data_IF_896444097657
#
_entry.id   IF_896444097657
#
_cell.length_a   1.000
_cell.length_b   1.000
_cell.length_c   1.000
_cell.angle_alpha   90.00
_cell.angle_beta   90.00
_cell.angle_gamma   90.00
#
_symmetry.space_group_name_H-M   'P 1'
#
loop_
_entity.id
_entity.type
_entity.pdbx_description
1 polymer ?
#
# COMPACT_ATOMS: atom_id res chain seq x y z
N UNK A 1 -4.70 -18.15 46.91
CA UNK A 1 -5.22 -17.40 46.18
C UNK A 1 -4.61 -16.76 45.31
N UNK A 2 -4.05 -16.60 44.22
CA UNK A 2 -3.19 -16.70 43.40
C UNK A 2 -3.25 -15.31 42.52
N UNK A 3 -3.17 -14.30 42.79
CA UNK A 3 -3.89 -12.72 42.01
C UNK A 3 -2.01 -12.49 41.08
N UNK A 4 -2.00 -13.13 39.68
CA UNK A 4 -0.78 -12.94 39.08
C UNK A 4 -0.58 -10.90 39.01
N UNK A 5 0.82 -10.60 39.15
CA UNK A 5 1.44 -9.22 38.08
C UNK A 5 1.36 -9.59 37.11
N UNK A 6 0.87 -9.11 36.03
CA UNK A 6 1.00 -8.78 34.61
C UNK A 6 1.92 -7.73 34.33
N UNK A 7 3.41 -8.05 33.99
CA UNK A 7 4.40 -7.21 33.52
C UNK A 7 3.44 -6.70 32.38
N UNK A 8 4.43 -5.23 32.70
CA UNK A 8 4.17 -3.80 31.49
C UNK A 8 5.35 -3.99 30.80
N UNK A 9 5.73 -4.99 29.61
CA UNK A 9 6.75 -4.65 28.57
C UNK A 9 6.92 -3.06 27.88
N UNK A 10 8.20 -3.03 28.75
CA UNK A 10 8.72 -1.74 27.97
C UNK A 10 9.51 -1.66 27.18
N UNK A 11 9.19 -1.65 25.96
CA UNK A 11 9.60 -1.54 25.24
C UNK A 11 10.62 -0.29 24.71
N UNK A 12 11.89 -0.29 24.49
CA UNK A 12 13.11 0.85 24.54
C UNK A 12 13.05 0.84 23.05
N UNK A 13 12.51 1.98 22.08
CA UNK A 13 13.19 1.75 20.63
C UNK A 13 13.94 3.14 20.45
N UNK A 14 14.79 2.64 20.22
CA UNK A 14 16.00 3.51 19.95
C UNK A 14 15.79 4.94 19.13
N UNK A 15 16.51 5.76 18.77
CA UNK A 15 16.61 6.99 18.15
C UNK A 15 15.17 7.23 16.86
N UNK A 16 14.28 8.29 17.32
CA UNK A 16 13.56 8.49 15.86
C UNK A 16 14.26 9.53 14.97
N UNK A 17 15.25 9.34 13.96
CA UNK A 17 15.86 10.54 13.48
C UNK A 17 14.76 10.37 12.16
N UNK A 18 13.75 11.25 12.36
CA UNK A 18 13.03 12.31 11.06
C UNK A 18 11.55 12.77 11.78
N UNK A 19 11.58 12.91 12.96
CA UNK A 19 10.27 13.74 13.20
C UNK A 19 10.19 15.16 13.46
N UNK A 20 10.51 15.76 11.67
CA UNK A 20 10.23 17.13 11.39
C UNK A 20 8.61 17.70 12.64
N UNK A 21 9.18 18.32 13.56
CA UNK A 21 8.09 18.73 14.75
C UNK A 21 8.68 19.62 15.70
N UNK A 22 9.59 20.39 15.77
CA UNK A 22 9.38 20.96 17.22
C UNK A 22 8.59 21.23 17.78
N UNK A 23 8.13 20.46 18.95
CA UNK A 23 7.14 20.14 20.35
C UNK A 23 8.40 20.61 21.43
N UNK A 24 8.90 21.81 21.92
CA UNK A 24 9.56 21.81 22.90
C UNK A 24 8.19 22.01 24.37
N UNK A 25 7.90 21.15 25.01
CA UNK A 25 7.32 20.67 26.13
C UNK A 25 7.40 19.76 27.14
N UNK A 26 8.44 20.62 28.13
CA UNK A 26 9.14 19.36 28.93
C UNK A 26 7.58 18.40 29.98
N UNK A 27 7.99 17.22 30.27
CA UNK A 27 6.72 16.15 29.99
C UNK A 27 5.66 15.91 28.85
N UNK A 28 6.03 16.13 27.63
CA UNK A 28 5.57 15.34 26.51
C UNK A 28 5.55 13.93 26.61
N UNK A 29 4.61 13.34 26.96
CA UNK A 29 3.81 11.80 26.75
C UNK A 29 3.59 11.79 25.50
N UNK A 30 4.45 11.42 24.31
CA UNK A 30 4.03 10.73 23.40
C UNK A 30 3.77 9.15 23.33
N UNK A 31 2.03 9.02 23.50
CA UNK A 31 1.86 7.65 23.70
C UNK A 31 1.83 7.18 21.89
N UNK A 32 3.07 6.81 21.39
CA UNK A 32 2.59 5.98 20.01
C UNK A 32 1.65 5.12 20.58
N UNK A 33 0.17 5.16 20.32
CA UNK A 33 -0.72 4.20 19.72
C UNK A 33 -0.34 3.50 18.66
N UNK A 34 0.43 2.63 18.90
CA UNK A 34 0.75 1.79 18.04
C UNK A 34 -0.48 0.74 18.00
N UNK A 35 -1.13 0.95 16.91
CA UNK A 35 -2.43 0.77 16.47
C UNK A 35 -1.57 -0.64 15.79
N UNK A 36 -1.42 -1.33 16.86
CA UNK A 36 -1.22 -2.91 16.40
C UNK A 36 -2.55 -3.08 15.34
N UNK A 37 -2.91 -2.59 14.21
CA UNK A 37 -3.87 -3.09 13.50
C UNK A 37 -4.04 -4.38 13.41
N UNK A 38 -4.87 -5.45 14.30
CA UNK A 38 -5.39 -6.24 14.16
C UNK A 38 -6.53 -5.62 13.08
N UNK A 39 -6.22 -5.58 11.74
CA UNK A 39 -6.65 -4.99 10.24
C UNK A 39 -7.77 -6.02 10.20
N UNK A 40 -8.62 -6.41 11.07
CA UNK A 40 -10.02 -7.05 10.87
C UNK A 40 -10.81 -5.89 10.31
N UNK A 41 -9.92 -4.78 9.65
CA UNK A 41 -10.68 -3.63 8.56
C UNK A 41 -10.48 -4.53 7.41
N UNK A 42 -11.71 -5.37 7.10
CA UNK A 42 -12.16 -6.27 6.02
C UNK A 42 -12.22 -5.43 5.04
N UNK A 43 -11.03 -5.22 3.85
CA UNK A 43 -10.59 -5.00 2.59
C UNK A 43 -11.90 -5.11 2.22
N UNK A 44 -12.55 -3.99 1.45
CA UNK A 44 -13.52 -4.10 0.10
C UNK A 44 -13.26 -5.01 -0.84
N UNK A 45 -13.77 -6.21 -1.51
CA UNK A 45 -12.67 -6.57 -2.31
C UNK A 45 -14.09 -6.02 -3.75
N UNK A 46 -15.01 -5.84 -3.32
CA UNK A 46 -15.56 -5.27 -4.33
C UNK A 46 -15.07 -4.21 -4.88
N UNK A 47 -14.59 -2.86 -3.77
CA UNK A 47 -13.85 -1.82 -4.10
C UNK A 47 -12.38 -1.88 -4.58
N UNK A 48 -11.86 -3.23 -4.06
CA UNK A 48 -10.69 -3.46 -4.42
C UNK A 48 -10.50 -4.09 -6.01
N UNK A 49 -11.40 -4.94 -6.24
CA UNK A 49 -11.58 -5.47 -7.38
C UNK A 49 -11.48 -4.30 -8.46
N UNK A 50 -13.13 -3.86 -8.51
CA UNK A 50 -13.31 -2.36 -9.49
C UNK A 50 -11.74 -1.54 -9.38
N UNK A 51 -11.04 -1.10 -8.53
CA UNK A 51 -9.98 -0.37 -8.50
C UNK A 51 -9.04 -0.97 -9.31
N UNK A 52 -8.50 -2.10 -9.12
CA UNK A 52 -7.74 -3.13 -9.73
C UNK A 52 -7.90 -3.26 -11.41
N UNK A 53 -9.53 -3.63 -11.79
CA UNK A 53 -9.96 -2.87 -12.86
C UNK A 53 -9.90 -2.23 -13.40
N UNK A 54 -10.23 -0.99 -13.24
CA UNK A 54 -9.54 0.05 -13.43
C UNK A 54 -7.76 0.46 -14.08
N UNK A 55 -7.25 -0.36 -13.29
CA UNK A 55 -5.88 -0.01 -13.12
C UNK A 55 -5.48 -0.86 -14.74
N UNK A 56 -6.08 -1.65 -14.59
CA UNK A 56 -5.52 -2.89 -15.76
C UNK A 56 -6.51 -2.14 -17.24
N UNK A 57 -7.57 -1.56 -17.09
CA UNK A 57 -7.75 -0.46 -18.11
C UNK A 57 -6.94 0.75 -18.70
N UNK A 58 -6.58 1.73 -17.34
CA UNK A 58 -5.22 2.06 -17.63
C UNK A 58 -4.19 1.61 -17.67
N UNK A 59 -3.44 0.75 -17.85
CA UNK A 59 -2.38 0.25 -18.15
C UNK A 59 -2.54 -0.12 -20.01
N UNK A 60 -3.60 -0.49 -20.18
CA UNK A 60 -4.03 -0.97 -21.44
C UNK A 60 -3.84 0.44 -22.37
N UNK A 61 -4.44 1.50 -21.93
CA UNK A 61 -4.27 2.61 -22.46
C UNK A 61 -2.91 4.01 -22.06
N UNK A 62 -2.12 3.49 -21.24
CA UNK A 62 -0.80 3.96 -21.16
C UNK A 62 0.14 3.60 -22.53
N UNK A 63 0.55 4.72 -22.77
CA UNK A 63 1.72 4.45 -23.61
C UNK A 63 3.06 3.67 -23.24
N UNK A 64 2.89 2.63 -22.57
CA UNK A 64 4.07 1.84 -22.30
C UNK A 64 4.49 0.69 -23.32
N UNK A 65 5.90 0.21 -23.58
CA UNK A 65 6.09 -0.54 -24.57
C UNK A 65 5.58 -1.54 -23.93
N UNK A 66 5.24 -2.07 -25.79
CA UNK A 66 3.66 -3.44 -25.44
C UNK A 66 4.76 -4.70 -24.37
N UNK A 67 5.74 -5.10 -24.43
CA UNK A 67 6.37 -6.02 -23.19
C UNK A 67 6.14 -5.88 -21.76
N UNK A 68 5.95 -4.26 -21.59
CA UNK A 68 6.06 -3.50 -19.58
C UNK A 68 4.15 -3.40 -19.92
N UNK A 69 3.83 -3.48 -20.58
CA UNK A 69 2.27 -3.42 -21.20
C UNK A 69 1.46 -4.83 -20.49
N UNK A 70 1.77 -5.62 -21.51
CA UNK A 70 1.73 -7.24 -21.12
C UNK A 70 1.64 -7.50 -19.88
N UNK A 71 3.12 -7.32 -19.14
CA UNK A 71 3.85 -7.95 -18.05
C UNK A 71 3.03 -7.06 -16.92
N UNK A 72 2.37 -5.66 -16.74
CA UNK A 72 1.97 -5.29 -16.13
C UNK A 72 0.57 -5.64 -15.89
N UNK A 73 0.11 -5.80 -16.91
CA UNK A 73 -1.77 -5.67 -17.37
C UNK A 73 -1.65 -7.84 -16.43
N UNK A 74 -0.69 -8.45 -16.76
CA UNK A 74 -0.77 -9.74 -16.73
C UNK A 74 -0.54 -9.91 -14.95
N UNK A 75 0.49 -9.01 -14.48
CA UNK A 75 0.02 -8.95 -12.93
C UNK A 75 -0.67 -8.38 -12.36
N UNK A 76 -1.65 -7.07 -12.92
CA UNK A 76 -3.03 -7.07 -12.52
C UNK A 76 -4.34 -7.89 -12.73
N UNK A 77 -4.36 -8.91 -13.63
CA UNK A 77 -4.88 -9.71 -13.64
C UNK A 77 -4.86 -11.15 -12.91
N UNK A 78 -3.36 -11.12 -12.46
CA UNK A 78 -3.18 -12.12 -11.18
C UNK A 78 -3.60 -11.58 -9.46
N UNK A 79 -3.95 -10.19 -9.74
CA UNK A 79 -4.46 -9.87 -8.47
C UNK A 79 -5.73 -9.75 -8.07
N UNK A 80 -6.43 -9.78 -9.80
CA UNK A 80 -7.80 -9.68 -9.58
C UNK A 80 -8.08 -11.27 -9.86
N UNK A 81 -7.42 -12.27 -9.94
CA UNK A 81 -7.32 -13.65 -9.55
C UNK A 81 -7.54 -14.20 -8.19
N UNK A 82 -6.38 -12.64 -7.49
CA UNK A 82 -6.57 -13.08 -6.16
C UNK A 82 -7.50 -12.44 -4.86
N UNK A 83 -8.34 -12.34 -5.66
CA UNK A 83 -9.86 -11.24 -5.06
C UNK A 83 -11.16 -11.80 -5.76
N UNK A 84 -11.41 -13.19 -4.99
CA UNK A 84 -12.79 -13.49 -5.13
C UNK A 84 -13.84 -13.45 -4.24
N UNK A 85 -15.11 -13.89 -5.12
CA UNK A 85 -16.27 -14.53 -4.19
C UNK A 85 -16.26 -13.54 -1.92
N UNK A 86 -15.81 -12.89 -2.27
CA UNK A 86 -15.53 -11.78 -0.76
C UNK A 86 -14.34 -11.88 -0.21
N UNK A 87 -13.14 -12.41 -0.68
CA UNK A 87 -12.33 -13.23 0.06
C UNK A 87 -11.09 -12.45 -1.20
N UNK A 88 -10.06 -11.63 -0.33
CA UNK A 88 -8.44 -11.01 -0.70
C UNK A 88 -7.22 -12.27 -0.46
N UNK A 89 -6.52 -12.54 -1.03
CA UNK A 89 -5.30 -12.74 -0.59
C UNK A 89 -4.38 -12.06 -0.67
N UNK A 90 -4.01 -11.68 0.59
CA UNK A 90 -3.61 -9.79 0.99
C UNK A 90 -2.23 -10.42 -0.09
N UNK A 91 -1.43 -11.43 0.31
CA UNK A 91 0.00 -11.35 -0.08
C UNK A 91 -0.02 -11.52 -1.41
N UNK A 92 -0.93 -11.93 -2.48
CA UNK A 92 -1.06 -12.42 -3.50
C UNK A 92 -0.90 -11.12 -4.33
N UNK A 93 -2.34 -10.10 -3.55
CA UNK A 93 -2.71 -8.70 -4.32
C UNK A 93 -1.40 -8.25 -4.24
N UNK A 94 -0.61 -7.64 -3.30
CA UNK A 94 0.35 -6.78 -2.94
C UNK A 94 1.47 -7.30 -3.78
N UNK A 95 2.19 -8.79 -3.84
CA UNK A 95 3.25 -9.28 -5.04
C UNK A 95 3.05 -8.37 -6.09
N UNK A 96 1.77 -8.79 -6.51
CA UNK A 96 1.42 -8.30 -8.00
C UNK A 96 1.10 -6.98 -8.47
N UNK A 97 0.81 -6.10 -7.47
CA UNK A 97 0.41 -4.66 -6.92
C UNK A 97 2.06 -4.18 -6.99
N UNK A 98 3.12 -4.65 -6.27
CA UNK A 98 4.24 -4.16 -6.43
C UNK A 98 4.99 -4.28 -7.60
N UNK A 99 4.56 -5.32 -8.25
CA UNK A 99 5.27 -6.17 -9.96
C UNK A 99 5.20 -4.62 -10.96
N UNK A 100 3.61 -4.45 -10.65
CA UNK A 100 2.99 -3.29 -11.16
C UNK A 100 3.97 -2.19 -11.41
N UNK A 101 4.01 -1.67 -9.80
CA UNK A 101 5.00 -0.55 -9.62
C UNK A 101 6.10 -0.60 -10.34
N UNK A 102 6.90 -1.64 -10.21
CA UNK A 102 8.46 -1.96 -10.52
C UNK A 102 8.67 -1.78 -12.42
N UNK A 103 7.57 -2.33 -12.73
CA UNK A 103 7.37 -2.40 -14.30
C UNK A 103 7.14 -0.96 -14.44
N UNK A 104 6.17 -0.30 -14.23
CA UNK A 104 6.25 0.73 -14.74
C UNK A 104 7.47 2.08 -14.36
N UNK A 105 8.15 1.82 -13.56
CA UNK A 105 9.41 1.94 -13.13
C UNK A 105 10.40 1.80 -13.85
N UNK A 106 10.59 0.52 -14.45
CA UNK A 106 11.46 0.37 -15.58
C UNK A 106 11.37 0.97 -16.98
N UNK A 107 10.15 1.29 -16.87
CA UNK A 107 9.87 2.17 -18.72
C UNK A 107 10.37 3.64 -18.81
N UNK A 108 11.10 4.35 -17.45
CA UNK A 108 10.99 5.47 -17.48
C UNK A 108 9.87 6.65 -17.81
N UNK A 109 9.08 6.27 -18.12
CA UNK A 109 7.23 6.78 -18.22
C UNK A 109 7.10 7.02 -16.93
N UNK A 110 6.99 8.76 -17.12
CA UNK A 110 6.56 9.47 -15.61
C UNK A 110 4.80 9.37 -15.67
N UNK A 111 4.33 8.57 -14.61
CA UNK A 111 3.05 8.67 -14.20
C UNK A 111 2.65 10.02 -14.15
N UNK A 112 1.82 10.66 -15.10
CA UNK A 112 1.89 12.42 -15.62
C UNK A 112 0.57 12.73 -13.89
N UNK A 113 0.81 13.26 -13.46
CA UNK A 113 0.09 13.33 -12.11
C UNK A 113 -1.48 13.89 -13.11
N UNK A 114 -2.33 13.86 -12.39
CA UNK A 114 -4.00 14.11 -13.12
C UNK A 114 -4.69 13.17 -13.93
N UNK A 115 -3.19 12.38 -14.40
CA UNK A 115 -3.88 11.05 -15.64
C UNK A 115 -4.83 10.07 -14.75
N UNK A 116 -5.41 9.58 -15.87
CA UNK A 116 -6.52 8.61 -15.10
C UNK A 116 -5.84 7.36 -14.58
N UNK A 117 -4.28 7.22 -15.05
CA UNK A 117 -3.50 6.13 -14.65
C UNK A 117 -3.44 6.44 -12.92
N UNK A 118 -2.56 7.92 -12.92
CA UNK A 118 -2.28 8.39 -11.52
C UNK A 118 -3.66 8.29 -10.22
N UNK A 119 -4.81 8.58 -10.97
CA UNK A 119 -5.37 8.83 -10.31
C UNK A 119 -6.54 6.99 -9.77
N UNK A 120 -6.43 6.59 -10.65
CA UNK A 120 -6.44 5.01 -10.10
C UNK A 120 -5.76 4.64 -9.51
N UNK A 121 -4.22 4.80 -9.18
CA UNK A 121 -2.89 4.10 -8.26
C UNK A 121 -2.88 5.01 -7.10
N UNK A 122 -3.67 6.47 -7.10
CA UNK A 122 -4.49 7.01 -5.78
C UNK A 122 -5.53 6.52 -4.88
N UNK A 123 -6.36 5.84 -5.95
CA UNK A 123 -7.17 4.77 -5.41
C UNK A 123 -6.96 4.14 -4.56
N UNK A 124 -5.77 3.21 -5.08
CA UNK A 124 -5.39 1.90 -4.68
C UNK A 124 -4.35 2.11 -3.21
N UNK A 125 -3.78 2.93 -3.32
CA UNK A 125 -2.91 3.22 -2.52
C UNK A 125 -3.81 3.24 -0.87
N UNK A 126 -4.79 3.41 -0.75
CA UNK A 126 -5.31 3.32 0.49
C UNK A 126 -5.71 2.02 0.62
N UNK A 127 -6.29 1.17 -0.22
CA UNK A 127 -6.73 -0.27 -0.45
C UNK A 127 -5.61 -1.46 0.25
N UNK A 128 -4.13 -0.63 -0.54
CA UNK A 128 -3.24 -1.98 -0.19
C UNK A 128 -2.63 -1.47 0.77
N UNK A 129 -2.27 0.05 1.06
CA UNK A 129 -1.37 0.73 2.30
C UNK A 129 -1.72 0.06 3.57
N UNK A 130 -2.70 -0.40 3.96
CA UNK A 130 -2.76 -1.47 5.00
C UNK A 130 -2.09 -3.10 5.05
N UNK A 131 -1.84 -3.49 3.98
CA UNK A 131 -1.31 -5.13 3.82
C UNK A 131 0.26 -4.82 3.36
N UNK A 132 0.48 -3.88 2.87
CA UNK A 132 2.03 -3.41 2.09
C UNK A 132 3.23 -2.58 3.27
N UNK A 133 2.37 -2.24 4.81
CA UNK A 133 3.12 -1.63 5.43
C UNK A 133 2.89 0.05 5.73
N UNK A 134 1.94 0.76 5.26
CA UNK A 134 1.22 1.69 4.73
C UNK A 134 1.30 2.40 3.24
N UNK A 135 0.36 3.28 2.93
CA UNK A 135 0.06 4.01 1.69
C UNK A 135 1.81 4.71 0.87
N UNK A 136 2.16 5.17 2.23
CA UNK A 136 3.83 5.01 1.02
C UNK A 136 4.75 4.31 0.85
N UNK A 137 4.51 2.92 1.16
CA UNK A 137 5.33 1.96 0.79
C UNK A 137 4.88 1.89 -0.71
N UNK A 138 3.61 1.59 -1.15
CA UNK A 138 2.58 1.57 -2.13
C UNK A 138 2.98 2.43 -3.18
N UNK A 139 2.99 4.08 -2.43
CA UNK A 139 3.20 5.00 -3.56
C UNK A 139 4.86 5.20 -4.13
N UNK A 140 5.55 4.50 -3.20
CA UNK A 140 7.21 4.42 -3.21
C UNK A 140 7.37 3.27 -4.75
N UNK A 141 6.54 2.55 -4.77
CA UNK A 141 6.68 1.10 -5.64
C UNK A 141 6.58 1.71 -7.25
N UNK A 142 5.28 2.81 -7.34
CA UNK A 142 5.14 3.53 -8.31
C UNK A 142 5.62 4.71 -8.66
N UNK A 143 7.01 5.10 -8.00
CA UNK A 143 7.65 6.44 -8.06
C UNK A 143 7.24 7.71 -7.93
N UNK A 144 6.37 7.04 -7.05
CA UNK A 144 4.91 9.01 -6.80
C UNK A 144 5.96 8.87 -5.26
N UNK A 145 6.81 10.62 -4.99
CA UNK A 145 7.49 10.83 -4.12
C UNK A 145 6.53 11.32 -3.26
N UNK A 146 6.20 11.49 -2.24
CA UNK A 146 5.67 12.18 -0.99
C UNK A 146 5.89 13.09 -0.54
#
# INVERSE_FOLDING_TARGET
MSNKKSGGDSNTVGNITNAQGIAIGTNAHASVVGHNIQSSGKIDAQTLRSVLEELYDGLGQAQLPRDKAITAQTAVGNALGAVQDDKVKPDTVVENVKKVGETLKQTNTVIQEGSSLWQTIQKLLPLIGPLAGGASVVAHWFGLGI
#
